data_IF_159080742252
#
_entry.id   IF_159080742252
#
_cell.length_a   1.000
_cell.length_b   1.000
_cell.length_c   1.000
_cell.angle_alpha   90.00
_cell.angle_beta   90.00
_cell.angle_gamma   90.00
#
_symmetry.space_group_name_H-M   'P 1'
#
loop_
_entity.id
_entity.type
_entity.pdbx_description
1 polymer ?
#
# COMPACT_ATOMS: atom_id res chain seq x y z
N UNK A 1 -27.18 -27.02 -4.29
CA UNK A 1 -26.33 -26.31 -4.36
C UNK A 1 -26.09 -26.79 -6.23
N UNK A 2 -26.56 -26.17 -6.96
CA UNK A 2 -25.87 -26.20 -8.19
C UNK A 2 -24.77 -25.40 -8.63
N UNK A 3 -24.01 -26.25 -8.97
CA UNK A 3 -22.61 -26.29 -9.25
C UNK A 3 -22.57 -25.24 -10.51
N UNK A 4 -22.31 -23.83 -10.29
CA UNK A 4 -22.18 -23.27 -11.07
C UNK A 4 -20.73 -23.35 -11.98
N UNK A 5 -20.57 -24.19 -12.97
CA UNK A 5 -19.21 -24.45 -13.27
C UNK A 5 -18.50 -23.39 -14.31
N UNK A 6 -19.97 -22.70 -14.80
CA UNK A 6 -19.54 -21.42 -15.17
C UNK A 6 -18.81 -20.06 -14.47
N UNK A 7 -19.34 -20.32 -13.58
CA UNK A 7 -18.13 -19.29 -11.95
C UNK A 7 -16.72 -20.06 -11.93
N UNK A 8 -16.87 -21.16 -12.00
CA UNK A 8 -15.23 -21.62 -11.72
C UNK A 8 -14.70 -21.01 -12.81
N UNK A 9 -14.85 -21.54 -13.70
CA UNK A 9 -13.83 -21.44 -15.01
C UNK A 9 -13.74 -19.77 -15.05
N UNK A 10 -14.64 -18.92 -15.00
CA UNK A 10 -14.70 -17.53 -14.96
C UNK A 10 -13.75 -17.13 -13.95
N UNK A 11 -13.94 -17.88 -12.64
CA UNK A 11 -12.59 -17.44 -11.51
C UNK A 11 -11.33 -17.53 -12.03
N UNK A 12 -11.19 -18.60 -12.61
CA UNK A 12 -10.03 -19.49 -12.91
C UNK A 12 -9.14 -18.33 -13.83
N UNK A 13 -9.99 -17.98 -14.81
CA UNK A 13 -9.46 -17.40 -16.00
C UNK A 13 -8.88 -15.98 -15.19
N UNK A 14 -10.04 -15.17 -14.40
CA UNK A 14 -9.42 -13.67 -13.62
C UNK A 14 -8.58 -14.07 -13.05
N UNK A 15 -8.31 -15.13 -12.14
CA UNK A 15 -6.94 -15.61 -11.39
C UNK A 15 -5.81 -15.72 -12.24
N UNK A 16 -5.66 -16.56 -13.45
CA UNK A 16 -5.03 -16.49 -14.39
C UNK A 16 -4.31 -15.30 -15.43
N UNK A 17 -5.03 -14.15 -15.43
CA UNK A 17 -5.19 -12.74 -15.88
C UNK A 17 -4.31 -12.18 -14.66
N UNK A 18 -4.75 -12.19 -13.40
CA UNK A 18 -4.32 -11.48 -12.32
C UNK A 18 -2.48 -11.72 -12.09
N UNK A 19 -2.83 -13.24 -12.31
CA UNK A 19 -1.28 -13.67 -11.88
C UNK A 19 -0.15 -12.89 -13.10
N UNK A 20 -0.65 -13.70 -14.34
CA UNK A 20 0.12 -12.77 -15.35
C UNK A 20 0.88 -11.16 -15.79
N UNK A 21 -0.32 -10.44 -15.10
CA UNK A 21 -0.50 -9.27 -15.34
C UNK A 21 0.95 -8.62 -13.84
N UNK A 22 0.30 -9.61 -12.60
CA UNK A 22 1.55 -9.16 -11.54
C UNK A 22 2.87 -9.63 -11.33
N UNK A 23 3.34 -10.63 -12.21
CA UNK A 23 4.99 -10.50 -12.80
C UNK A 23 5.77 -9.80 -13.15
N UNK A 24 5.23 -8.94 -14.10
CA UNK A 24 6.37 -7.77 -14.46
C UNK A 24 5.89 -6.50 -13.10
N UNK A 25 4.79 -6.66 -12.76
CA UNK A 25 4.68 -5.47 -11.25
C UNK A 25 5.50 -5.94 -10.06
N UNK A 26 5.68 -7.42 -9.68
CA UNK A 26 6.66 -7.82 -8.63
C UNK A 26 8.41 -7.36 -9.00
N UNK A 27 8.59 -7.63 -10.43
CA UNK A 27 9.94 -7.65 -10.68
C UNK A 27 10.73 -6.00 -11.23
N UNK A 28 9.55 -4.92 -11.02
CA UNK A 28 9.59 -3.55 -11.50
C UNK A 28 9.66 -3.32 -9.56
N UNK A 29 8.62 -3.60 -8.89
CA UNK A 29 8.97 -3.11 -7.59
C UNK A 29 10.08 -3.58 -7.16
N UNK A 30 10.83 -4.86 -6.97
CA UNK A 30 12.34 -5.49 -6.74
C UNK A 30 13.62 -4.70 -7.26
N UNK A 31 12.80 -3.99 -8.39
CA UNK A 31 14.15 -3.57 -8.97
C UNK A 31 14.42 -1.94 -7.99
N UNK A 32 15.51 -1.60 -8.74
CA UNK A 32 16.44 -0.48 -8.17
C UNK A 32 15.97 0.63 -8.34
N UNK A 33 15.16 0.92 -8.87
CA UNK A 33 14.46 2.11 -9.09
C UNK A 33 12.90 1.61 -8.60
N UNK A 34 12.00 0.40 -8.04
CA UNK A 34 11.19 0.40 -7.50
C UNK A 34 11.20 0.88 -6.20
N UNK A 35 10.14 0.77 -5.09
CA UNK A 35 9.44 1.57 -3.72
C UNK A 35 10.61 2.82 -3.76
N UNK A 36 10.09 3.61 -4.61
CA UNK A 36 10.70 5.40 -4.29
C UNK A 36 10.00 5.69 -3.43
N UNK A 37 8.57 5.69 -3.29
CA UNK A 37 7.88 6.03 -2.37
C UNK A 37 7.96 5.52 -1.07
N UNK A 38 8.32 4.51 -0.85
CA UNK A 38 8.34 3.79 0.44
C UNK A 38 8.88 4.21 1.81
N UNK A 39 9.85 5.45 0.93
CA UNK A 39 10.40 6.32 2.73
C UNK A 39 11.25 5.59 3.95
N UNK A 40 11.86 4.39 3.27
CA UNK A 40 12.68 3.33 4.53
C UNK A 40 14.04 4.08 4.64
N UNK A 41 14.71 4.90 3.91
CA UNK A 41 15.69 5.86 4.45
C UNK A 41 15.21 7.46 4.82
N UNK A 42 14.44 7.79 4.52
CA UNK A 42 14.34 8.95 5.76
C UNK A 42 13.45 8.24 6.93
N UNK A 43 12.77 7.32 7.12
CA UNK A 43 12.71 6.52 8.37
C UNK A 43 13.79 6.51 9.35
N UNK A 44 15.34 6.07 8.56
CA UNK A 44 15.97 4.82 9.68
C UNK A 44 16.80 6.27 9.84
N UNK A 45 16.86 7.90 9.01
CA UNK A 45 17.59 8.95 9.65
C UNK A 45 16.61 9.34 10.66
N UNK A 46 15.31 9.62 11.06
CA UNK A 46 13.87 10.01 11.99
C UNK A 46 14.77 9.48 13.00
N UNK A 47 14.76 8.34 13.00
CA UNK A 47 15.43 6.91 14.32
C UNK A 47 16.36 7.14 14.75
N UNK A 48 17.24 7.95 13.84
CA UNK A 48 18.81 7.78 14.27
C UNK A 48 18.88 9.12 14.51
N UNK A 49 17.82 10.05 14.89
CA UNK A 49 18.01 11.53 15.08
C UNK A 49 18.58 12.86 14.57
N UNK A 50 18.48 12.10 12.85
CA UNK A 50 19.11 12.70 11.71
C UNK A 50 17.12 13.71 11.40
N UNK A 51 17.63 14.93 11.33
CA UNK A 51 16.78 15.65 10.98
C UNK A 51 16.72 15.39 8.97
N UNK A 52 15.86 14.99 8.70
CA UNK A 52 15.89 14.49 7.04
C UNK A 52 15.43 15.39 6.25
N UNK A 53 14.41 16.19 6.81
CA UNK A 53 14.51 17.60 6.00
C UNK A 53 15.18 18.73 5.94
N UNK A 54 16.17 19.00 6.47
CA UNK A 54 16.99 19.78 6.97
C UNK A 54 18.41 19.07 6.15
N UNK A 55 18.55 17.77 6.58
CA UNK A 55 19.83 17.31 5.77
C UNK A 55 19.46 17.23 4.23
N UNK A 56 18.14 17.06 3.97
CA UNK A 56 17.87 17.14 2.31
C UNK A 56 18.31 18.32 1.74
N UNK A 57 17.74 19.74 2.41
CA UNK A 57 17.38 20.95 2.15
C UNK A 57 19.18 21.93 2.09
N UNK A 58 19.87 21.22 3.11
CA UNK A 58 21.32 21.81 3.44
C UNK A 58 22.61 20.92 2.27
N UNK A 59 21.92 19.62 1.73
CA UNK A 59 22.84 18.45 1.33
C UNK A 59 24.28 18.50 2.06
N UNK A 60 23.70 17.93 3.54
CA UNK A 60 25.03 17.95 4.78
C UNK A 60 25.62 16.51 4.32
N UNK A 61 24.87 15.61 3.72
CA UNK A 61 24.80 14.44 3.69
C UNK A 61 24.80 13.34 4.78
N UNK A 62 23.95 13.98 6.03
CA UNK A 62 24.10 13.05 6.94
C UNK A 62 22.78 12.37 6.88
N UNK A 63 21.58 12.46 6.05
CA UNK A 63 20.61 11.69 5.33
C UNK A 63 21.00 11.49 4.05
N UNK A 64 21.58 10.72 4.09
CA UNK A 64 21.65 10.15 2.25
C UNK A 64 20.47 10.16 1.53
N UNK A 65 20.28 10.32 0.37
CA UNK A 65 19.14 10.33 -0.76
C UNK A 65 19.52 8.62 -1.23
N UNK A 66 18.39 7.84 -0.79
CA UNK A 66 18.38 6.67 -1.29
C UNK A 66 17.26 6.30 -2.35
N UNK A 67 17.58 5.78 -3.19
CA UNK A 67 16.60 5.27 -4.37
C UNK A 67 15.66 6.53 -4.34
N UNK A 68 15.99 7.51 -4.45
CA UNK A 68 15.16 9.08 -4.97
C UNK A 68 13.87 9.05 -3.91
N UNK A 69 13.65 8.57 -2.67
CA UNK A 69 13.08 8.44 -1.78
C UNK A 69 13.48 9.87 -1.06
N UNK A 70 12.58 11.20 -1.01
CA UNK A 70 12.16 12.41 -0.69
C UNK A 70 11.84 12.51 0.79
N UNK A 71 12.18 12.84 1.47
CA UNK A 71 11.41 12.71 3.08
C UNK A 71 10.15 13.82 3.12
N UNK A 72 9.11 13.58 1.82
CA UNK A 72 8.02 15.12 2.09
C UNK A 72 6.64 14.20 3.02
N UNK A 73 6.88 13.28 3.79
CA UNK A 73 5.69 12.75 4.51
C UNK A 73 5.73 13.02 5.73
N UNK A 74 4.15 13.49 6.32
CA UNK A 74 4.05 13.82 7.52
C UNK A 74 4.92 12.88 8.33
N UNK A 75 5.23 13.20 9.89
CA UNK A 75 6.61 11.92 10.96
C UNK A 75 4.90 11.01 11.43
N UNK A 76 4.13 10.89 10.99
CA UNK A 76 3.37 10.17 11.70
C UNK A 76 3.62 8.62 10.95
N UNK A 77 3.56 8.95 9.45
CA UNK A 77 4.08 7.77 8.72
C UNK A 77 5.32 7.13 8.93
N UNK A 78 6.32 8.15 9.59
CA UNK A 78 7.77 7.07 9.80
C UNK A 78 7.59 6.29 11.73
N UNK A 79 6.44 6.45 12.21
CA UNK A 79 6.71 5.58 13.58
C UNK A 79 5.65 4.18 12.89
N UNK A 80 4.87 4.47 11.69
CA UNK A 80 4.24 2.76 10.95
C UNK A 80 5.66 2.67 10.42
N UNK A 81 6.50 3.18 9.58
CA UNK A 81 7.20 2.44 9.28
C UNK A 81 8.68 2.10 9.97
N UNK A 82 8.73 2.26 10.81
CA UNK A 82 9.49 1.76 11.64
C UNK A 82 10.17 0.27 11.87
N UNK A 83 9.37 -0.74 11.64
CA UNK A 83 9.40 -1.62 12.14
C UNK A 83 10.37 -2.45 11.10
N UNK A 84 10.35 -1.95 9.85
CA UNK A 84 10.68 -2.12 8.43
C UNK A 84 12.08 -1.37 8.26
N UNK A 85 12.84 -0.61 9.33
CA UNK A 85 13.99 0.12 9.27
C UNK A 85 14.82 -1.25 9.86
N UNK A 86 14.26 -1.97 10.70
CA UNK A 86 15.05 -3.11 11.04
C UNK A 86 15.54 -4.11 9.77
N UNK A 87 15.07 -4.36 8.65
CA UNK A 87 15.20 -4.72 7.63
C UNK A 87 16.31 -4.38 6.56
N UNK A 88 16.98 -5.82 6.33
CA UNK A 88 17.76 -5.06 4.94
C UNK A 88 17.02 -4.35 3.36
N UNK A 89 17.31 -3.52 2.88
CA UNK A 89 16.53 -3.18 1.65
C UNK A 89 16.08 -3.96 0.92
N UNK A 90 15.98 -5.06 0.31
CA UNK A 90 15.56 -5.86 -0.49
C UNK A 90 14.48 -6.92 0.47
N UNK A 91 14.40 -6.94 1.77
CA UNK A 91 13.52 -7.57 2.40
C UNK A 91 12.63 -6.60 2.94
N UNK A 92 12.75 -5.09 3.14
CA UNK A 92 11.58 -4.38 3.28
C UNK A 92 10.63 -4.10 2.39
N UNK A 93 11.21 -3.59 1.00
CA UNK A 93 10.65 -3.65 -0.67
C UNK A 93 9.98 -5.02 -0.48
N UNK A 94 10.50 -5.77 -0.12
CA UNK A 94 8.97 -7.48 -0.44
C UNK A 94 8.10 -7.25 0.63
N UNK A 95 8.81 -7.05 1.77
CA UNK A 95 7.86 -6.93 3.15
C UNK A 95 6.69 -5.47 3.12
N UNK A 96 7.26 -4.82 2.24
CA UNK A 96 5.91 -3.62 2.37
C UNK A 96 5.46 -3.65 0.95
N UNK A 97 5.83 -4.84 0.02
CA UNK A 97 4.80 -4.78 -1.17
C UNK A 97 3.48 -5.50 -0.61
N UNK A 98 3.94 -7.15 -0.07
CA UNK A 98 3.22 -7.94 0.90
C UNK A 98 2.28 -7.50 1.41
N UNK A 99 2.49 -6.26 2.85
CA UNK A 99 1.72 -5.80 2.92
C UNK A 99 0.58 -4.86 2.20
N UNK A 100 0.89 -4.19 1.76
CA UNK A 100 0.14 -3.66 0.33
C UNK A 100 -0.79 -4.33 0.02
N UNK A 101 -0.59 -5.24 -0.60
CA UNK A 101 -1.33 -6.36 -1.20
C UNK A 101 -2.77 -7.07 -0.43
N UNK A 102 -2.26 -7.55 0.51
CA UNK A 102 -3.01 -7.91 2.25
C UNK A 102 -3.70 -6.91 2.62
N UNK A 103 -3.36 -5.78 2.37
CA UNK A 103 -4.23 -4.60 2.61
C UNK A 103 -5.31 -4.17 1.82
N UNK A 104 -4.92 -4.36 0.55
CA UNK A 104 -5.71 -4.52 -0.56
C UNK A 104 -6.63 -5.01 -0.87
N UNK A 105 -6.50 -6.86 -0.42
CA UNK A 105 -7.18 -7.56 -0.41
C UNK A 105 -8.22 -7.49 0.71
N UNK A 106 -7.77 -7.29 1.74
CA UNK A 106 -8.70 -7.09 3.01
C UNK A 106 -9.70 -6.12 2.92
N UNK A 107 -9.51 -4.98 2.48
CA UNK A 107 -10.10 -3.86 1.94
C UNK A 107 -11.16 -4.23 1.03
N UNK A 108 -10.47 -4.57 -0.02
CA UNK A 108 -12.20 -4.85 -1.17
C UNK A 108 -12.57 -6.01 -0.55
N UNK A 109 -12.40 -7.11 0.41
CA UNK A 109 -13.21 -7.82 1.00
C UNK A 109 -13.98 -7.86 1.91
N UNK A 110 -13.50 -6.78 2.86
CA UNK A 110 -14.57 -6.15 3.65
C UNK A 110 -15.58 -5.03 2.97
N UNK A 111 -15.37 -4.04 2.15
CA UNK A 111 -16.50 -3.24 1.18
C UNK A 111 -17.07 -4.25 0.78
N UNK A 112 -16.87 -4.89 -0.38
CA UNK A 112 -17.67 -5.98 -1.03
C UNK A 112 -18.74 -6.79 0.01
N UNK A 113 -18.12 -7.09 1.28
CA UNK A 113 -19.11 -7.46 1.97
C UNK A 113 -20.10 -6.62 2.77
N UNK A 114 -19.76 -5.16 2.83
CA UNK A 114 -20.43 -4.18 3.37
C UNK A 114 -21.39 -4.08 2.74
N UNK A 115 -21.15 -4.10 1.39
CA UNK A 115 -22.05 -3.41 -0.27
C UNK A 115 -23.38 -4.35 -0.12
N UNK A 116 -23.15 -5.88 0.41
CA UNK A 116 -23.68 -6.84 0.13
C UNK A 116 -23.58 -7.23 -1.06
N UNK A 117 -22.56 -7.21 -1.97
CA UNK A 117 -21.82 -7.98 -3.33
C UNK A 117 -22.12 -8.88 -3.12
N UNK A 118 -22.74 -9.63 -4.34
CA UNK A 118 -22.65 -11.10 -4.94
C UNK A 118 -21.81 -11.79 -5.08
N UNK A 119 -21.76 -13.00 -5.57
CA UNK A 119 -20.32 -13.31 -5.82
C UNK A 119 -19.61 -13.14 -6.78
N UNK A 120 -20.42 -12.49 -8.55
CA UNK A 120 -20.02 -12.21 -9.58
C UNK A 120 -19.30 -10.92 -9.59
N UNK A 121 -20.11 -9.78 -8.54
CA UNK A 121 -19.61 -8.54 -8.33
C UNK A 121 -18.55 -8.63 -7.85
N UNK A 122 -18.52 -8.96 -6.89
CA UNK A 122 -17.40 -9.23 -5.92
C UNK A 122 -16.13 -9.44 -6.59
N UNK A 123 -15.87 -10.60 -7.29
CA UNK A 123 -14.97 -11.36 -8.38
C UNK A 123 -14.89 -9.97 -9.12
N UNK A 124 -15.54 -9.26 -9.80
CA UNK A 124 -15.60 -8.29 -10.36
C UNK A 124 -15.06 -6.97 -10.18
N UNK A 125 -15.19 -6.85 -8.84
CA UNK A 125 -14.60 -5.57 -8.11
C UNK A 125 -13.25 -5.80 -7.93
N UNK A 126 -13.01 -7.02 -7.12
CA UNK A 126 -11.80 -7.36 -6.81
C UNK A 126 -11.08 -7.35 -8.21
N UNK A 127 -11.66 -8.02 -9.39
CA UNK A 127 -10.60 -8.04 -11.03
C UNK A 127 -10.15 -6.30 -10.90
N UNK A 128 -11.24 -5.48 -11.16
CA UNK A 128 -11.13 -4.35 -11.49
C UNK A 128 -9.69 -3.69 -10.12
N UNK A 129 -10.12 -3.81 -9.38
CA UNK A 129 -9.36 -3.05 -8.11
C UNK A 129 -7.69 -3.61 -8.27
N UNK A 130 -7.59 -4.76 -8.89
CA UNK A 130 -6.00 -5.18 -9.32
C UNK A 130 -5.57 -5.89 -10.07
N UNK A 131 -6.37 -5.29 -10.89
CA UNK A 131 -6.04 -5.15 -12.39
C UNK A 131 -5.57 -3.98 -12.73
N UNK A 132 -6.00 -2.72 -12.76
CA UNK A 132 -6.37 -1.27 -13.09
C UNK A 132 -4.69 -0.98 -12.71
N UNK A 133 -4.34 0.13 -13.62
CA UNK A 133 -2.42 0.15 -13.77
C UNK A 133 -2.23 0.98 -12.21
N UNK A 134 -3.79 1.83 -12.26
CA UNK A 134 -2.89 2.74 -10.83
C UNK A 134 -2.37 2.11 -9.89
N UNK A 135 -3.33 0.67 -9.37
CA UNK A 135 -2.76 0.11 -8.53
C UNK A 135 -1.53 -0.61 -8.47
N UNK A 136 -1.37 -1.05 -9.47
CA UNK A 136 -0.04 -1.96 -9.77
C UNK A 136 1.55 -0.43 -9.71
N UNK A 137 0.74 0.70 -10.54
CA UNK A 137 1.88 1.65 -10.04
C UNK A 137 2.25 1.66 -8.78
N UNK A 138 0.88 2.16 -8.17
CA UNK A 138 1.34 2.64 -6.43
C UNK A 138 1.97 1.36 -6.14
N UNK A 139 2.05 0.01 -5.93
CA UNK A 139 2.77 -0.98 -5.87
C UNK A 139 4.41 -0.75 -5.94
N UNK A 140 4.60 -0.78 -7.33
CA UNK A 140 5.59 -0.73 -7.87
C UNK A 140 6.54 0.74 -7.36
N UNK A 141 5.81 1.70 -7.06
CA UNK A 141 6.83 2.79 -6.58
C UNK A 141 6.33 2.82 -4.90
N UNK A 142 5.97 1.53 -4.21
CA UNK A 142 6.09 1.67 -2.82
C UNK A 142 5.02 2.52 -2.46
N UNK A 143 4.46 3.39 -3.07
CA UNK A 143 3.31 4.46 -1.76
C UNK A 143 2.47 4.07 -0.85
N UNK A 144 2.03 4.90 -0.22
CA UNK A 144 1.55 4.47 1.05
C UNK A 144 -0.17 4.97 0.72
N UNK A 145 -0.90 5.00 -0.09
CA UNK A 145 -1.89 5.37 -0.80
C UNK A 145 -3.30 4.06 -0.26
N UNK A 146 -2.45 2.63 -0.60
CA UNK A 146 -3.01 1.34 -0.36
C UNK A 146 -3.56 1.58 0.98
N UNK A 147 -1.97 1.70 2.34
CA UNK A 147 -2.44 2.25 3.85
C UNK A 147 -3.46 2.98 4.18
N UNK A 148 -3.22 4.27 3.17
CA UNK A 148 -4.30 5.53 3.99
C UNK A 148 -5.40 5.21 3.30
N UNK A 149 -5.96 4.37 2.56
CA UNK A 149 -7.23 3.85 1.68
C UNK A 149 -7.78 3.00 2.81
N UNK A 150 -7.07 1.88 3.41
CA UNK A 150 -7.06 0.99 4.20
C UNK A 150 -8.00 1.69 5.66
N UNK A 151 -7.35 2.66 5.94
CA UNK A 151 -7.38 3.30 6.90
C UNK A 151 -8.86 4.25 6.90
N UNK A 152 -8.82 4.78 5.87
CA UNK A 152 -10.00 5.68 5.69
C UNK A 152 -11.51 4.98 5.35
N UNK A 153 -11.31 3.55 4.94
CA UNK A 153 -12.43 2.91 4.38
C UNK A 153 -12.51 2.04 6.37
N UNK A 154 -11.87 2.11 7.36
CA UNK A 154 -11.76 1.21 8.34
C UNK A 154 -13.03 1.61 9.33
N UNK A 155 -13.90 2.87 9.40
CA UNK A 155 -14.80 2.92 9.87
C UNK A 155 -16.13 2.85 9.60
N UNK A 156 -16.32 3.15 8.00
CA UNK A 156 -17.69 2.25 7.67
C UNK A 156 -17.79 0.59 7.39
N UNK A 157 -16.11 0.17 7.67
CA UNK A 157 -16.45 -1.51 8.20
C UNK A 157 -16.92 -1.42 9.73
N UNK A 158 -15.92 -1.18 10.21
CA UNK A 158 -16.22 -1.61 11.71
C UNK A 158 -16.13 -0.33 12.79
N UNK A 159 -17.59 0.18 13.06
CA UNK A 159 -17.09 1.10 14.10
C UNK A 159 -16.93 1.03 15.18
N UNK A 160 -15.94 1.42 15.31
CA UNK A 160 -15.40 1.48 16.71
C UNK A 160 -13.70 2.79 17.07
N UNK A 161 -13.97 3.16 18.12
CA UNK A 161 -13.39 4.60 18.99
C UNK A 161 -11.55 4.48 17.88
N UNK A 162 -11.16 2.95 17.95
CA UNK A 162 -9.95 2.53 17.35
C UNK A 162 -10.03 3.03 15.51
N UNK A 163 -10.97 2.76 15.02
CA UNK A 163 -11.36 2.83 13.57
C UNK A 163 -11.36 3.96 13.29
N UNK A 164 -11.85 4.98 13.70
CA UNK A 164 -11.87 6.50 13.83
C UNK A 164 -10.09 6.97 13.61
N UNK A 165 -9.97 6.36 15.53
CA UNK A 165 -8.13 6.90 15.36
C UNK A 165 -7.26 6.72 14.53
N UNK A 166 -7.32 5.31 13.71
CA UNK A 166 -6.40 5.20 12.79
C UNK A 166 -6.58 5.65 11.26
N UNK A 167 -8.33 5.86 10.71
CA UNK A 167 -9.07 6.99 10.11
C UNK A 167 -8.02 8.22 10.28
N UNK A 168 -8.07 8.62 11.30
CA UNK A 168 -7.72 10.31 11.33
C UNK A 168 -5.49 9.69 10.94
N UNK A 169 -5.18 9.00 11.59
CA UNK A 169 -3.72 8.62 10.82
C UNK A 169 -3.68 8.80 9.76
N UNK A 170 -4.84 8.51 8.65
CA UNK A 170 -4.57 8.67 7.21
C UNK A 170 -3.86 9.96 6.27
N UNK A 171 -4.23 10.66 7.09
CA UNK A 171 -3.70 12.62 7.18
C UNK A 171 -1.96 12.87 6.61
N UNK A 172 -1.50 11.44 7.00
CA UNK A 172 0.16 11.51 6.62
C UNK A 172 0.41 11.69 5.03
N UNK A 173 -0.48 11.63 4.78
CA UNK A 173 -0.69 11.61 2.93
C UNK A 173 -2.13 12.49 2.78
N UNK A 174 -1.50 13.80 2.51
CA UNK A 174 -3.07 15.06 2.15
C UNK A 174 -3.41 14.49 1.33
N UNK A 175 -3.24 14.46 0.29
CA UNK A 175 -4.05 14.42 -0.96
C UNK A 175 -5.12 13.22 -0.72
N UNK A 176 -5.19 12.44 0.15
CA UNK A 176 -5.86 11.34 0.61
C UNK A 176 -7.14 11.41 1.68
N UNK A 177 -6.47 12.51 2.85
CA UNK A 177 -7.11 12.15 4.43
C UNK A 177 -7.97 13.89 3.90
N UNK A 178 -7.94 14.49 2.95
CA UNK A 178 -8.90 15.81 2.71
C UNK A 178 -9.95 15.18 1.70
N UNK A 179 -9.96 13.73 1.43
CA UNK A 179 -11.33 13.05 1.34
C UNK A 179 -12.20 12.71 2.39
N UNK A 180 -12.09 12.67 3.12
CA UNK A 180 -13.06 13.21 4.58
C UNK A 180 -13.18 14.02 4.89
#
# INVERSE_FOLDING_TARGET
MKNNKNFEIFFLFIVIILIHSYIPTVKETISNIGSADFNWQPTKCVFNGINHYSSYLNRDGECPIFNSQLGEYAQGLYILLYPFTFMDWDTAQISWMLLNIVLLFFTSYFLCKKFELDKFESLFAFFVIFYVIVTRVHLIMGQHTILALTFITLPFIWKSKLSYILSGISYFKFNVGYAL
#
